data_IF_886487264773
#
_entry.id   IF_886487264773
#
_cell.length_a   1.000
_cell.length_b   1.000
_cell.length_c   1.000
_cell.angle_alpha   90.00
_cell.angle_beta   90.00
_cell.angle_gamma   90.00
#
_symmetry.space_group_name_H-M   'P 1'
#
loop_
_entity.id
_entity.type
_entity.pdbx_description
1 polymer ?
#
# COMPACT_ATOMS: atom_id res chain seq x y z
N UNK A 1 19.17 2.62 -10.88
CA UNK A 1 20.26 3.19 -10.93
C UNK A 1 20.72 3.55 -12.25
N UNK A 2 19.81 2.68 -13.22
CA UNK A 2 20.66 3.30 -14.76
C UNK A 2 20.29 4.11 -15.54
N UNK A 3 18.55 4.84 -14.74
CA UNK A 3 18.37 6.14 -14.82
C UNK A 3 19.41 7.18 -14.94
N UNK A 4 20.36 6.64 -13.86
CA UNK A 4 21.62 8.11 -12.91
C UNK A 4 22.46 7.51 -14.20
N UNK A 5 22.71 6.91 -15.08
CA UNK A 5 23.78 6.74 -15.89
C UNK A 5 24.80 5.67 -15.45
N UNK A 6 24.65 5.04 -14.35
CA UNK A 6 25.23 3.62 -14.07
C UNK A 6 24.76 2.27 -14.63
N UNK A 7 26.14 1.87 -15.32
CA UNK A 7 25.72 0.36 -15.53
C UNK A 7 26.17 -0.35 -14.24
N UNK A 8 25.75 -1.74 -14.44
CA UNK A 8 25.85 -2.87 -13.66
C UNK A 8 26.19 -2.77 -12.15
N UNK A 9 25.69 -1.40 -11.86
CA UNK A 9 25.87 -0.55 -10.26
C UNK A 9 26.03 -1.80 -9.37
N UNK A 10 24.52 -2.57 -9.26
CA UNK A 10 23.79 -3.78 -8.23
C UNK A 10 23.86 -4.88 -9.36
N UNK A 11 24.81 -5.90 -8.51
CA UNK A 11 24.85 -6.81 -8.94
C UNK A 11 24.78 -8.24 -8.18
N UNK A 12 23.43 -9.02 -8.31
CA UNK A 12 23.38 -10.17 -6.98
C UNK A 12 24.38 -11.36 -7.80
N UNK A 13 24.86 -11.74 -6.20
CA UNK A 13 25.94 -12.92 -6.46
C UNK A 13 25.82 -13.83 -5.31
N UNK A 14 25.73 -15.26 -5.51
CA UNK A 14 26.09 -16.20 -4.13
C UNK A 14 26.91 -16.04 -3.58
N UNK A 15 26.90 -16.07 -2.19
CA UNK A 15 28.35 -15.85 -1.36
C UNK A 15 29.29 -16.97 -1.68
N UNK A 16 30.62 -16.72 -1.36
CA UNK A 16 31.64 -16.94 -2.38
C UNK A 16 31.93 -18.51 -1.40
N UNK A 17 32.60 -19.27 -2.00
CA UNK A 17 33.34 -20.49 -1.33
C UNK A 17 34.16 -20.80 -0.68
N UNK A 18 34.42 -21.12 0.63
CA UNK A 18 35.35 -20.86 1.33
C UNK A 18 37.22 -21.40 0.77
N UNK A 19 37.05 -21.57 -0.58
CA UNK A 19 38.28 -21.56 -1.41
C UNK A 19 38.36 -20.62 -2.66
N UNK A 20 37.43 -19.88 -2.94
CA UNK A 20 37.37 -18.47 -3.53
C UNK A 20 37.45 -16.95 -2.41
N UNK A 21 37.05 -17.54 -1.20
CA UNK A 21 37.22 -16.48 -0.19
C UNK A 21 37.47 -16.93 1.11
N UNK A 22 38.42 -17.60 2.05
CA UNK A 22 38.05 -18.38 3.02
C UNK A 22 38.23 -16.54 4.16
N UNK A 23 38.47 -15.66 3.76
CA UNK A 23 37.49 -14.56 5.13
C UNK A 23 36.27 -13.89 4.72
N UNK A 24 35.61 -14.00 3.55
CA UNK A 24 34.23 -14.00 3.80
C UNK A 24 33.88 -14.23 4.99
N UNK A 25 32.66 -13.42 5.20
CA UNK A 25 31.79 -13.19 6.73
C UNK A 25 30.71 -12.50 5.86
N UNK A 26 29.75 -13.02 6.45
CA UNK A 26 28.06 -11.96 6.26
C UNK A 26 28.64 -10.99 7.10
N UNK A 27 29.00 -10.83 7.99
CA UNK A 27 29.54 -9.49 8.66
C UNK A 27 30.47 -8.53 8.32
N UNK A 28 31.02 -8.66 7.19
CA UNK A 28 31.79 -7.68 6.55
C UNK A 28 31.60 -6.84 5.77
N UNK A 29 32.26 -5.51 6.40
CA UNK A 29 31.38 -4.13 5.98
C UNK A 29 31.44 -3.95 4.52
N UNK A 30 33.12 -4.83 3.82
CA UNK A 30 33.02 -4.96 2.44
C UNK A 30 31.86 -5.61 1.37
N UNK A 31 30.83 -6.49 2.30
CA UNK A 31 30.05 -7.05 1.55
C UNK A 31 28.43 -6.55 1.84
N UNK A 32 27.66 -6.14 1.29
CA UNK A 32 26.27 -6.25 1.17
C UNK A 32 25.50 -7.56 1.14
N UNK A 33 24.59 -8.02 1.90
CA UNK A 33 23.90 -9.48 1.70
C UNK A 33 22.47 -9.49 2.40
N UNK A 34 22.34 -10.44 1.77
CA UNK A 34 20.87 -10.57 2.14
C UNK A 34 20.78 -12.27 2.74
N UNK A 35 20.41 -11.95 4.38
CA UNK A 35 20.02 -12.46 5.29
C UNK A 35 19.00 -13.39 5.72
N UNK A 36 19.10 -14.67 5.33
CA UNK A 36 18.22 -15.31 5.46
C UNK A 36 17.70 -15.71 6.92
N UNK A 37 16.50 -15.68 8.07
CA UNK A 37 16.16 -16.48 9.38
C UNK A 37 15.22 -17.17 9.35
N UNK A 38 15.71 -18.41 9.76
CA UNK A 38 14.62 -19.48 10.27
C UNK A 38 13.91 -19.31 11.09
N UNK A 39 12.85 -17.97 11.30
CA UNK A 39 11.74 -17.62 12.71
C UNK A 39 10.78 -17.58 11.80
N UNK A 40 9.53 -17.35 12.92
CA UNK A 40 8.28 -17.14 12.61
C UNK A 40 7.79 -15.78 12.55
N UNK A 41 8.78 -15.31 12.39
CA UNK A 41 8.56 -13.50 12.16
C UNK A 41 7.92 -12.96 11.18
N UNK A 42 6.70 -12.36 10.58
CA UNK A 42 6.32 -12.08 8.82
C UNK A 42 6.77 -10.85 8.62
N UNK A 43 8.27 -10.77 8.08
CA UNK A 43 8.88 -9.40 7.75
C UNK A 43 10.06 -9.41 7.24
N UNK A 44 10.77 -8.66 6.43
CA UNK A 44 11.58 -8.20 5.73
C UNK A 44 12.31 -7.26 5.98
N UNK A 45 13.50 -6.58 6.31
CA UNK A 45 14.00 -5.30 6.37
C UNK A 45 15.46 -4.91 5.55
N UNK A 46 15.27 -3.59 5.14
CA UNK A 46 16.50 -3.08 4.15
C UNK A 46 16.96 -1.97 4.72
N UNK A 47 17.90 -2.39 5.86
CA UNK A 47 18.91 -1.30 6.54
C UNK A 47 19.47 -0.69 5.83
N UNK A 48 20.74 0.30 5.98
CA UNK A 48 21.89 0.81 5.33
C UNK A 48 22.86 1.71 6.36
N UNK A 49 24.06 1.11 6.30
CA UNK A 49 24.73 1.98 7.25
C UNK A 49 25.43 2.74 6.08
N UNK A 50 25.38 4.06 6.71
CA UNK A 50 26.48 5.31 5.82
C UNK A 50 27.13 6.05 6.58
N UNK A 51 27.96 6.71 6.08
CA UNK A 51 28.72 7.91 6.43
C UNK A 51 28.01 9.17 7.01
N UNK A 52 27.78 9.57 7.83
CA UNK A 52 27.08 10.95 8.58
C UNK A 52 27.63 11.88 7.82
N UNK A 53 28.79 12.37 7.43
CA UNK A 53 29.62 13.45 7.12
C UNK A 53 28.91 13.41 5.62
N UNK A 54 29.43 12.31 4.88
CA UNK A 54 29.13 12.29 3.13
C UNK A 54 27.74 11.63 2.55
N UNK A 55 26.96 10.91 3.40
CA UNK A 55 26.06 10.31 2.79
C UNK A 55 26.21 8.72 2.35
N UNK A 56 27.66 8.81 2.30
CA UNK A 56 27.51 7.35 1.45
C UNK A 56 27.22 5.98 1.97
N UNK A 57 26.51 5.39 1.11
CA UNK A 57 26.15 4.02 1.93
C UNK A 57 27.29 3.15 1.95
N UNK A 58 27.78 2.38 3.19
CA UNK A 58 29.14 1.73 3.73
C UNK A 58 28.68 0.21 3.01
N UNK A 59 27.53 -0.61 3.51
CA UNK A 59 26.96 -1.67 3.73
C UNK A 59 25.79 -1.78 3.80
N UNK A 60 24.37 -2.51 3.44
CA UNK A 60 23.50 -3.10 3.45
C UNK A 60 23.41 -4.64 3.77
N UNK A 61 22.84 -4.89 5.27
CA UNK A 61 22.24 -6.15 5.29
C UNK A 61 20.50 -6.30 5.41
N UNK A 62 20.66 -7.10 4.47
CA UNK A 62 18.42 -7.11 4.11
C UNK A 62 18.36 -8.29 5.27
N UNK A 63 17.97 -8.76 6.10
CA UNK A 63 17.03 -9.41 6.63
C UNK A 63 15.96 -10.18 6.02
N UNK A 64 15.84 -11.42 6.34
CA UNK A 64 15.21 -11.76 5.54
C UNK A 64 14.27 -13.05 6.30
N UNK A 65 12.92 -13.18 7.17
CA UNK A 65 12.84 -14.12 7.72
C UNK A 65 11.88 -14.87 6.82
N UNK A 66 11.88 -16.32 6.96
CA UNK A 66 11.51 -17.40 6.38
C UNK A 66 9.31 -17.40 6.58
N UNK A 67 8.92 -16.44 7.80
CA UNK A 67 7.52 -16.10 7.52
C UNK A 67 7.21 -15.41 6.71
N UNK A 68 7.86 -14.32 6.14
CA UNK A 68 7.18 -13.64 5.13
C UNK A 68 6.58 -14.25 4.10
N UNK A 69 6.95 -15.49 4.00
CA UNK A 69 5.96 -15.98 2.51
C UNK A 69 4.34 -16.45 3.08
N UNK A 70 4.61 -16.96 4.03
CA UNK A 70 3.26 -16.71 4.77
C UNK A 70 2.34 -15.08 4.84
N UNK A 71 3.03 -14.30 5.29
CA UNK A 71 2.50 -13.04 4.96
C UNK A 71 1.99 -12.35 3.73
N UNK A 72 2.85 -12.78 2.45
CA UNK A 72 2.90 -12.91 0.80
C UNK A 72 1.84 -13.41 0.47
N UNK A 73 1.57 -15.00 0.62
CA UNK A 73 0.44 -16.05 0.13
C UNK A 73 -0.87 -15.63 0.94
N UNK A 74 -0.91 -14.68 2.21
CA UNK A 74 -2.25 -14.42 2.46
C UNK A 74 -2.48 -13.02 2.01
N UNK A 75 -1.95 -12.55 2.17
CA UNK A 75 -2.19 -11.06 0.95
C UNK A 75 -2.50 -10.95 -0.36
N UNK A 76 -1.41 -12.21 -1.08
CA UNK A 76 -1.83 -11.74 -2.55
C UNK A 76 -3.49 -12.94 -2.41
N UNK A 77 -3.47 -13.69 -1.90
CA UNK A 77 -5.06 -14.71 -2.14
C UNK A 77 -5.84 -13.64 -1.74
N UNK A 78 -6.39 -12.91 -0.27
CA UNK A 78 -7.19 -11.94 0.29
C UNK A 78 -7.21 -10.80 -0.57
N UNK A 79 -6.55 -10.22 -1.55
CA UNK A 79 -6.73 -9.13 -2.29
C UNK A 79 -6.97 -9.85 -4.04
N UNK A 80 -6.44 -10.68 -4.55
CA UNK A 80 -6.06 -11.35 -5.27
C UNK A 80 -7.07 -12.55 -6.32
N UNK A 81 -7.28 -13.26 -5.24
CA UNK A 81 -8.03 -14.76 -5.26
C UNK A 81 -9.51 -15.06 -6.62
N UNK A 82 -10.40 -13.77 -6.18
CA UNK A 82 -11.25 -13.73 -7.20
C UNK A 82 -10.72 -13.78 -8.35
N UNK A 83 -10.08 -12.88 -8.67
CA UNK A 83 -9.71 -12.73 -10.41
C UNK A 83 -8.22 -13.38 -10.77
N UNK A 84 -7.79 -14.14 -9.45
CA UNK A 84 -6.61 -14.39 -9.67
C UNK A 84 -6.57 -16.18 -9.68
N UNK A 85 -6.86 -17.16 -10.30
CA UNK A 85 -6.48 -18.34 -10.05
C UNK A 85 -5.46 -18.54 -9.30
N UNK A 86 -4.18 -18.33 -9.79
CA UNK A 86 -3.00 -18.76 -8.89
C UNK A 86 -2.54 -18.02 -7.82
N UNK A 87 -3.65 -17.68 -7.55
CA UNK A 87 -3.63 -17.18 -6.14
C UNK A 87 -4.75 -17.80 -5.35
N UNK A 88 -5.47 -19.02 -5.53
CA UNK A 88 -5.87 -19.97 -4.78
C UNK A 88 -5.40 -21.13 -4.25
N UNK A 89 -5.06 -21.45 -3.00
CA UNK A 89 -4.69 -22.72 -2.57
C UNK A 89 -3.87 -21.98 -1.23
N UNK A 90 -3.48 -22.73 0.14
CA UNK A 90 -2.66 -22.75 0.52
C UNK A 90 -0.97 -22.82 0.92
N UNK A 91 -0.96 -23.44 -0.50
CA UNK A 91 1.01 -23.42 -0.84
C UNK A 91 0.47 -23.07 -2.37
N UNK A 92 1.53 -21.87 -2.79
CA UNK A 92 1.50 -21.66 -3.79
C UNK A 92 2.75 -22.50 -4.84
N UNK A 93 2.02 -22.34 -6.34
CA UNK A 93 3.35 -22.93 -7.10
C UNK A 93 5.02 -22.27 -6.73
N UNK A 94 5.98 -22.68 -7.09
CA UNK A 94 7.31 -22.09 -6.87
C UNK A 94 7.61 -20.59 -7.60
N UNK A 95 7.07 -20.70 -8.94
CA UNK A 95 6.55 -19.52 -9.98
C UNK A 95 6.43 -18.42 -9.53
N UNK A 96 5.05 -18.46 -8.58
CA UNK A 96 4.24 -17.39 -7.65
C UNK A 96 4.92 -16.91 -6.84
N UNK A 97 5.12 -17.90 -5.74
CA UNK A 97 6.20 -17.39 -4.32
C UNK A 97 7.67 -16.55 -4.91
N UNK A 98 7.72 -17.21 -5.94
CA UNK A 98 8.96 -16.93 -6.67
C UNK A 98 8.81 -15.13 -6.94
N UNK A 99 7.97 -14.85 -8.14
CA UNK A 99 7.61 -13.69 -8.04
C UNK A 99 7.15 -12.87 -6.60
N UNK A 100 6.40 -12.79 -5.96
CA UNK A 100 6.37 -12.41 -4.81
C UNK A 100 7.82 -12.10 -3.85
N UNK A 101 8.50 -13.08 -3.68
CA UNK A 101 9.48 -13.08 -3.20
C UNK A 101 10.51 -11.76 -4.03
N UNK A 102 10.66 -11.91 -5.27
CA UNK A 102 10.85 -11.13 -6.41
C UNK A 102 10.80 -9.69 -6.44
N UNK A 103 9.57 -9.32 -5.98
CA UNK A 103 9.12 -8.22 -5.49
C UNK A 103 9.20 -7.70 -4.15
N UNK A 104 9.09 -8.32 -3.05
CA UNK A 104 9.34 -7.81 -1.84
C UNK A 104 11.11 -7.33 -1.82
N UNK A 105 11.91 -8.72 -2.39
CA UNK A 105 13.58 -8.42 -2.65
C UNK A 105 13.28 -6.96 -3.53
N UNK A 106 13.23 -6.37 -4.25
CA UNK A 106 13.36 -5.61 -5.35
C UNK A 106 13.02 -4.19 -4.20
N UNK A 107 11.96 -4.40 -3.38
CA UNK A 107 11.61 -3.03 -2.43
C UNK A 107 12.75 -2.73 -1.68
N UNK A 108 13.15 -4.31 -0.37
CA UNK A 108 14.28 -4.00 0.43
C UNK A 108 15.48 -3.44 -0.64
N UNK A 109 16.12 -3.82 -1.47
CA UNK A 109 17.15 -3.38 -2.35
C UNK A 109 16.74 -1.87 -2.58
N UNK A 110 15.38 -1.64 -2.88
CA UNK A 110 15.64 0.22 -2.99
C UNK A 110 15.94 0.91 -1.62
N UNK A 111 15.44 0.24 -0.04
CA UNK A 111 15.82 0.58 0.70
C UNK A 111 17.51 0.84 0.86
N UNK A 112 17.71 -0.17 0.71
CA UNK A 112 19.38 -0.25 0.53
C UNK A 112 20.04 1.04 -0.06
N UNK A 113 19.68 1.57 -0.99
CA UNK A 113 19.88 2.83 -1.88
C UNK A 113 19.36 3.78 -1.13
N UNK A 114 18.72 3.90 -0.48
CA UNK A 114 18.11 5.12 0.68
C UNK A 114 16.85 5.51 0.60
N UNK A 115 15.85 4.54 -0.81
CA UNK A 115 14.58 5.33 -1.35
C UNK A 115 13.91 4.96 0.31
N UNK A 116 13.22 5.81 0.61
CA UNK A 116 11.88 5.85 1.38
C UNK A 116 10.51 5.10 0.92
N UNK A 117 9.58 4.74 2.07
CA UNK A 117 8.78 4.00 1.25
C UNK A 117 7.90 5.73 0.77
N UNK A 118 7.15 5.38 -0.56
CA UNK A 118 6.27 6.43 -1.54
C UNK A 118 4.63 5.93 -0.63
N UNK A 119 3.80 6.47 -0.29
CA UNK A 119 2.80 5.82 0.85
C UNK A 119 1.48 6.90 -0.15
N UNK A 120 2.11 7.43 -1.21
CA UNK A 120 1.48 8.36 -2.07
C UNK A 120 1.37 7.63 -4.06
N UNK A 121 2.19 7.07 -3.97
CA UNK A 121 2.85 6.46 -5.39
C UNK A 121 1.16 6.03 -6.10
N UNK A 122 0.25 5.13 -5.30
CA UNK A 122 -0.89 4.93 -6.09
C UNK A 122 -1.85 5.37 -6.47
N UNK A 123 -1.93 6.38 -6.18
CA UNK A 123 -2.89 7.80 -6.40
C UNK A 123 -2.73 7.57 -7.74
N UNK A 124 -1.21 7.89 -8.19
CA UNK A 124 -1.31 8.44 -9.53
C UNK A 124 -2.30 7.43 -10.87
N UNK A 125 -2.54 5.94 -10.60
CA UNK A 125 -3.77 5.51 -11.52
C UNK A 125 -4.82 5.42 -11.47
N UNK A 126 -5.83 5.11 -12.07
CA UNK A 126 -6.79 5.21 -11.84
C UNK A 126 -7.82 3.45 -12.20
N UNK A 127 -8.58 3.55 -11.37
CA UNK A 127 -9.17 2.00 -11.34
C UNK A 127 -9.22 1.29 -12.55
N UNK A 128 -9.52 1.90 -13.79
CA UNK A 128 -9.77 1.65 -15.30
C UNK A 128 -8.80 1.37 -15.95
N UNK A 129 -7.55 1.63 -15.72
CA UNK A 129 -6.02 1.45 -15.72
C UNK A 129 -5.73 0.04 -15.08
N UNK A 130 -5.91 0.01 -13.94
CA UNK A 130 -5.43 -1.39 -13.17
C UNK A 130 -6.16 -2.58 -13.35
N UNK A 131 -7.38 -2.56 -14.35
CA UNK A 131 -8.62 -3.48 -14.67
C UNK A 131 -7.92 -3.45 -16.41
N UNK A 132 -6.99 -2.84 -16.83
CA UNK A 132 -6.97 -2.93 -17.95
C UNK A 132 -5.09 -4.38 -17.99
N UNK A 133 -5.10 -4.93 -19.06
CA UNK A 133 -4.35 -6.23 -18.56
C UNK A 133 -3.20 -5.15 -19.49
N UNK A 134 -2.95 -4.52 -20.54
CA UNK A 134 -2.34 -4.04 -21.40
C UNK A 134 -1.26 -3.27 -20.63
N UNK A 135 -2.35 -2.17 -19.95
CA UNK A 135 -1.47 -1.31 -19.09
C UNK A 135 -0.68 -1.79 -17.47
N UNK A 136 -1.79 -2.93 -16.78
CA UNK A 136 -0.83 -3.14 -15.85
C UNK A 136 0.49 -4.46 -16.26
N UNK A 137 0.63 -4.80 -17.08
CA UNK A 137 1.48 -5.59 -17.61
C UNK A 137 2.77 -4.50 -18.09
N UNK A 138 2.39 -3.12 -18.59
CA UNK A 138 3.50 -2.47 -18.62
C UNK A 138 3.96 -1.45 -17.37
N UNK A 139 3.35 -1.64 -16.50
CA UNK A 139 3.13 -0.12 -15.65
C UNK A 139 3.17 -1.09 -13.48
N UNK A 140 2.46 -2.11 -13.61
CA UNK A 140 2.78 -2.75 -12.60
C UNK A 140 0.91 -1.67 -11.59
N UNK A 141 1.49 -1.88 -10.46
CA UNK A 141 0.03 -1.51 -9.86
C UNK A 141 0.21 -0.22 -9.67
N UNK A 142 1.49 0.22 -9.33
CA UNK A 142 1.71 2.08 -8.62
C UNK A 142 3.21 2.19 -9.49
N UNK A 143 3.27 3.70 -9.34
CA UNK A 143 4.63 4.08 -10.33
C UNK A 143 6.08 3.77 -9.48
N UNK A 144 5.89 3.26 -8.09
CA UNK A 144 6.49 3.24 -7.23
C UNK A 144 6.76 1.57 -6.67
N UNK A 145 7.96 1.03 -6.73
CA UNK A 145 7.36 -0.18 -5.98
C UNK A 145 7.93 0.35 -4.30
N UNK A 146 8.45 1.29 -3.97
CA UNK A 146 8.32 1.95 -2.55
C UNK A 146 7.02 1.91 -2.17
N UNK A 147 5.77 1.79 -2.99
CA UNK A 147 4.58 2.01 -2.25
C UNK A 147 4.29 0.80 -1.47
N UNK A 148 3.61 0.64 -1.18
CA UNK A 148 2.72 -0.24 -0.01
C UNK A 148 1.19 -0.55 -0.84
N UNK A 149 1.45 -0.22 -1.97
CA UNK A 149 0.20 -0.75 -3.27
C UNK A 149 0.50 -2.34 -3.62
N UNK A 150 0.40 -3.22 -2.92
CA UNK A 150 1.09 -4.70 -2.85
C UNK A 150 0.20 -5.32 -3.98
N UNK A 151 -1.18 -5.62 -3.88
CA UNK A 151 -1.78 -5.86 -5.06
C UNK A 151 -2.94 -6.05 -5.38
N UNK A 152 -2.96 -6.02 -6.86
CA UNK A 152 -4.11 -5.34 -7.48
C UNK A 152 -5.28 -5.87 -7.04
N UNK A 153 -6.11 -5.55 -6.25
CA UNK A 153 -7.15 -6.11 -5.55
C UNK A 153 -8.82 -5.32 -6.25
N UNK A 154 -8.41 -4.23 -6.97
CA UNK A 154 -9.84 -3.85 -8.23
C UNK A 154 -9.87 -4.51 -9.15
N UNK A 155 -9.07 -5.25 -9.49
CA UNK A 155 -9.12 -6.34 -10.63
C UNK A 155 -10.16 -7.47 -10.50
N UNK A 156 -11.05 -7.51 -11.18
CA UNK A 156 -12.10 -8.01 -11.25
C UNK A 156 -12.10 -9.47 -12.06
N UNK A 157 -12.75 -10.53 -11.43
CA UNK A 157 -13.14 -11.89 -12.94
C UNK A 157 -13.82 -11.64 -13.97
N UNK A 158 -12.64 -11.93 -15.02
CA UNK A 158 -13.03 -11.51 -16.18
C UNK A 158 -12.17 -10.56 -17.10
N UNK A 159 -11.75 -9.35 -16.12
CA UNK A 159 -10.94 -8.39 -16.77
C UNK A 159 -9.69 -8.84 -17.44
N UNK A 160 -9.17 -9.88 -17.38
CA UNK A 160 -8.02 -10.45 -17.62
C UNK A 160 -6.45 -10.20 -17.89
N UNK A 161 -6.17 -9.13 -16.23
CA UNK A 161 -5.40 -8.80 -15.55
C UNK A 161 -4.43 -9.97 -15.26
N UNK A 162 -3.24 -10.29 -15.93
CA UNK A 162 -2.11 -11.25 -15.16
C UNK A 162 -1.08 -10.34 -14.21
N UNK A 163 -0.89 -9.33 -14.09
CA UNK A 163 -0.20 -8.92 -13.67
C UNK A 163 -1.13 -7.82 -12.65
N UNK A 164 -0.43 -8.63 -11.20
CA UNK A 164 -1.29 -8.11 -9.50
C UNK A 164 -0.55 -7.62 -8.86
N UNK A 165 1.32 -7.51 -9.11
CA UNK A 165 2.08 -6.49 -7.92
C UNK A 165 2.81 -5.47 -8.62
N UNK A 166 3.52 -4.42 -7.92
CA UNK A 166 4.20 -3.57 -8.42
C UNK A 166 5.14 -3.76 -9.02
N UNK A 167 6.20 -2.95 -9.91
CA UNK A 167 7.16 -2.93 -10.41
C UNK A 167 7.92 -1.83 -9.92
N UNK A 168 9.69 -2.11 -10.86
CA UNK A 168 10.40 -0.27 -10.59
C UNK A 168 9.81 -0.02 -11.70
N UNK A 169 8.88 1.13 -11.23
CA UNK A 169 8.42 2.17 -12.47
C UNK A 169 9.13 3.50 -12.70
N UNK A 170 8.12 4.72 -13.04
CA UNK A 170 8.79 5.90 -13.14
C UNK A 170 8.78 6.69 -12.11
N UNK A 171 8.63 6.87 -11.31
CA UNK A 171 9.14 7.49 -9.51
C UNK A 171 10.12 6.59 -9.03
N UNK A 172 10.59 5.36 -9.32
CA UNK A 172 12.18 4.73 -8.50
C UNK A 172 13.18 5.06 -9.97
N UNK A 173 13.10 5.31 -11.17
CA UNK A 173 13.44 5.76 -12.04
C UNK A 173 14.22 7.01 -11.92
N UNK A 174 13.34 7.62 -11.37
CA UNK A 174 13.28 9.70 -10.79
C UNK A 174 13.99 9.48 -9.62
N UNK A 175 13.74 8.94 -8.91
CA UNK A 175 14.31 9.05 -7.69
C UNK A 175 15.94 8.21 -7.58
N UNK A 176 15.54 7.67 -8.53
CA UNK A 176 17.04 6.56 -8.78
C UNK A 176 18.13 7.91 -9.14
N UNK A 177 17.60 9.21 -10.59
CA UNK A 177 17.98 10.18 -11.24
C UNK A 177 18.46 10.96 -10.56
N UNK A 178 17.12 11.48 -9.67
CA UNK A 178 17.66 12.70 -8.44
C UNK A 178 18.45 12.12 -7.49
N UNK A 179 18.66 11.18 -6.61
CA UNK A 179 19.83 10.71 -5.74
C UNK A 179 21.21 10.45 -6.27
N UNK A 180 20.88 10.45 -7.33
CA UNK A 180 22.66 9.00 -7.83
C UNK A 180 23.25 10.39 -9.33
N UNK A 181 22.50 11.40 -9.54
CA UNK A 181 23.17 11.68 -11.20
C UNK A 181 24.58 12.15 -10.10
N UNK A 182 25.27 11.89 -11.47
CA UNK A 182 26.85 12.27 -11.21
C UNK A 182 26.58 14.06 -11.83
N UNK A 183 26.80 15.21 -10.93
CA UNK A 183 27.54 16.38 -11.29
C UNK A 183 29.11 16.61 -11.42
N UNK A 184 29.39 17.88 -12.27
CA UNK A 184 30.76 17.60 -12.51
C UNK A 184 31.61 18.26 -11.32
N UNK A 185 32.71 17.83 -10.76
CA UNK A 185 33.51 18.37 -9.52
C UNK A 185 34.13 19.22 -9.22
N UNK A 186 33.77 20.51 -10.35
CA UNK A 186 33.51 22.01 -10.21
C UNK A 186 32.45 22.80 -10.13
N UNK A 187 31.19 22.00 -10.19
CA UNK A 187 30.07 22.88 -9.84
C UNK A 187 29.73 22.67 -8.16
N UNK A 188 29.80 23.64 -7.83
CA UNK A 188 29.12 24.30 -6.03
C UNK A 188 27.75 23.99 -5.73
N UNK A 189 27.62 23.42 -4.59
CA UNK A 189 26.27 22.90 -3.88
C UNK A 189 25.39 23.22 -4.51
N UNK A 190 24.79 24.74 -3.78
CA UNK A 190 24.25 25.87 -4.73
C UNK A 190 23.85 25.24 -6.24
N UNK A 191 24.62 25.20 -7.41
CA UNK A 191 24.36 24.90 -8.36
C UNK A 191 23.53 23.43 -8.64
N UNK A 192 24.24 22.82 -7.78
CA UNK A 192 23.89 21.21 -7.70
C UNK A 192 22.31 21.30 -6.90
N UNK A 193 21.87 21.89 -6.13
CA UNK A 193 20.36 22.40 -5.42
C UNK A 193 19.34 22.99 -6.38
N UNK A 194 20.01 23.89 -7.03
CA UNK A 194 19.34 24.96 -7.93
C UNK A 194 18.71 23.74 -9.11
N UNK A 195 19.72 23.09 -9.97
CA UNK A 195 19.30 21.87 -10.44
C UNK A 195 18.44 21.00 -10.07
N UNK A 196 18.37 20.51 -8.98
CA UNK A 196 17.81 19.33 -8.85
C UNK A 196 16.65 20.10 -8.39
N UNK A 197 16.09 20.93 -7.59
CA UNK A 197 15.16 21.97 -7.42
C UNK A 197 14.16 22.00 -8.85
N UNK A 198 14.88 22.58 -9.95
CA UNK A 198 14.04 22.77 -11.25
C UNK A 198 13.88 21.19 -11.95
N UNK A 199 14.64 20.08 -11.45
CA UNK A 199 13.99 18.95 -12.12
C UNK A 199 13.14 18.59 -11.02
N UNK A 200 12.35 18.85 -9.79
CA UNK A 200 11.47 18.38 -9.10
C UNK A 200 10.07 19.29 -9.61
N UNK A 201 10.66 20.51 -9.36
CA UNK A 201 9.49 21.50 -9.94
C UNK A 201 8.70 21.11 -11.52
N UNK A 202 9.47 20.82 -12.20
CA UNK A 202 9.10 19.94 -13.15
C UNK A 202 8.07 19.25 -13.75
N UNK A 203 8.09 18.28 -12.05
CA UNK A 203 7.00 17.12 -12.13
C UNK A 203 6.14 17.36 -11.10
N UNK A 204 5.94 18.53 -10.21
CA UNK A 204 5.37 18.54 -9.13
C UNK A 204 4.08 18.41 -9.24
N UNK A 205 3.69 18.42 -10.15
CA UNK A 205 2.17 18.39 -10.47
C UNK A 205 1.76 17.14 -11.46
N UNK A 206 2.86 16.30 -11.66
CA UNK A 206 1.94 14.75 -12.15
C UNK A 206 2.39 14.20 -11.24
N UNK A 207 0.87 13.45 -11.24
CA UNK A 207 0.87 12.46 -9.97
C UNK A 207 1.96 11.06 -9.74
N UNK A 208 2.53 11.19 -11.62
CA UNK A 208 3.34 10.15 -11.51
C UNK A 208 4.76 10.00 -10.38
N UNK A 209 5.01 11.48 -10.41
CA UNK A 209 6.33 11.87 -9.33
C UNK A 209 5.32 11.89 -8.04
N UNK A 210 4.14 12.25 -7.65
CA UNK A 210 3.34 12.40 -6.24
C UNK A 210 4.33 11.44 -4.89
N UNK A 211 4.81 12.15 -4.23
CA UNK A 211 5.57 11.73 -2.96
C UNK A 211 4.52 11.57 -1.25
N UNK A 212 4.12 10.81 -0.92
CA UNK A 212 3.57 10.52 0.07
C UNK A 212 4.30 10.21 1.14
N UNK A 213 5.05 10.72 2.44
CA UNK A 213 5.60 9.88 3.15
C UNK A 213 5.15 9.29 4.32
N UNK A 214 5.32 8.10 4.77
CA UNK A 214 5.14 7.57 5.72
C UNK A 214 4.70 8.49 6.97
N UNK A 215 3.54 8.25 7.63
CA UNK A 215 3.08 8.49 8.52
C UNK A 215 2.07 7.94 9.45
N UNK A 216 1.76 8.10 10.53
CA UNK A 216 1.13 7.62 11.67
C UNK A 216 -0.16 8.78 11.29
N UNK A 217 -0.41 9.59 10.73
CA UNK A 217 -1.23 10.41 10.48
C UNK A 217 -1.41 10.55 9.59
N UNK A 218 -3.06 9.59 8.18
CA UNK A 218 -3.18 9.73 7.16
C UNK A 218 -4.31 10.65 7.27
N UNK A 219 -4.10 11.97 6.99
CA UNK A 219 -4.81 13.28 6.69
C UNK A 219 -5.19 12.96 5.36
N UNK A 220 -3.61 13.16 5.03
CA UNK A 220 -3.91 13.42 3.10
C UNK A 220 -4.32 11.95 2.64
N UNK A 221 -5.76 11.96 2.13
CA UNK A 221 -6.20 10.24 1.55
C UNK A 221 -5.43 9.72 0.11
N UNK A 222 -4.98 10.58 -0.11
CA UNK A 222 -3.59 10.51 -1.42
C UNK A 222 -2.32 9.88 -1.18
N UNK A 223 -2.26 9.66 0.27
CA UNK A 223 -0.81 8.87 1.00
C UNK A 223 -1.08 8.50 1.94
N UNK A 224 -1.72 6.87 1.77
CA UNK A 224 -1.80 5.52 2.66
C UNK A 224 -1.24 4.27 2.36
N UNK A 225 -0.95 3.51 2.89
CA UNK A 225 -0.29 2.21 2.85
C UNK A 225 -1.24 1.02 2.89
N UNK A 226 -1.29 0.74 1.43
CA UNK A 226 -2.10 -0.30 1.43
C UNK A 226 -3.32 0.02 0.31
N UNK A 227 -3.52 0.55 -0.11
CA UNK A 227 -4.52 1.39 -0.95
C UNK A 227 -3.80 1.37 -2.75
N UNK A 228 -4.92 1.21 -3.46
CA UNK A 228 -5.04 1.62 -4.77
C UNK A 228 -5.39 2.52 -5.56
N UNK A 229 -5.03 3.30 -6.15
CA UNK A 229 -5.87 3.97 -7.37
C UNK A 229 -6.13 6.03 -6.46
N UNK A 230 -6.30 6.99 -7.53
CA UNK A 230 -6.55 7.98 -7.18
C UNK A 230 -8.62 7.72 -6.65
N UNK A 231 -8.96 6.71 -6.62
CA UNK A 231 -10.61 6.84 -5.67
C UNK A 231 -11.10 5.50 -5.36
N UNK A 232 -10.67 6.09 -3.68
CA UNK A 232 -10.64 5.21 -2.49
C UNK A 232 -12.07 4.44 -2.41
N UNK A 233 -13.14 5.14 -3.31
CA UNK A 233 -14.58 4.16 -2.97
C UNK A 233 -14.79 3.49 -3.89
N UNK A 234 -14.58 3.87 -5.22
CA UNK A 234 -14.12 2.94 -6.33
C UNK A 234 -13.39 1.67 -5.74
N UNK A 235 -12.38 1.72 -5.93
CA UNK A 235 -11.37 0.73 -5.46
C UNK A 235 -11.87 -0.08 -4.45
N UNK A 236 -12.70 0.40 -3.44
CA UNK A 236 -12.94 -0.12 -2.04
C UNK A 236 -14.75 -1.26 -2.93
N UNK A 237 -15.23 -0.85 -3.49
CA UNK A 237 -16.60 -1.35 -4.25
C UNK A 237 -16.22 -2.79 -5.02
N UNK A 238 -14.91 -2.51 -5.31
CA UNK A 238 -14.03 -3.79 -6.09
C UNK A 238 -13.75 -4.49 -5.55
N UNK A 239 -12.62 -4.00 -4.08
CA UNK A 239 -12.47 -4.99 -3.32
C UNK A 239 -13.47 -5.58 -2.81
N UNK A 240 -14.51 -5.11 -2.40
CA UNK A 240 -15.33 -5.49 -1.50
C UNK A 240 -15.91 -6.74 -2.15
N UNK A 241 -16.22 -6.57 -3.68
CA UNK A 241 -16.59 -7.76 -4.11
C UNK A 241 -15.87 -8.51 -4.45
N UNK A 242 -14.42 -8.82 -4.60
CA UNK A 242 -13.48 -9.80 -4.36
C UNK A 242 -13.32 -10.43 -3.02
N UNK A 243 -13.67 -9.69 -2.53
CA UNK A 243 -13.69 -9.96 -1.08
C UNK A 243 -14.72 -11.09 -0.82
N UNK A 244 -16.12 -10.86 -1.14
CA UNK A 244 -17.42 -11.80 -1.25
C UNK A 244 -17.54 -13.09 -1.88
N UNK A 245 -16.41 -12.70 -2.89
CA UNK A 245 -16.40 -14.20 -4.32
C UNK A 245 -15.66 -14.79 -3.30
N UNK A 246 -14.35 -14.21 -2.83
CA UNK A 246 -13.22 -15.59 -1.58
C UNK A 246 -14.13 -15.52 -0.74
N UNK A 247 -15.21 -15.04 0.08
CA UNK A 247 -16.56 -15.71 1.61
C UNK A 247 -16.53 -16.80 0.54
N UNK A 248 -17.72 -16.88 -0.60
CA UNK A 248 -18.24 -17.94 -1.12
C UNK A 248 -17.28 -18.94 -1.11
N UNK A 249 -16.20 -19.09 -1.66
CA UNK A 249 -15.13 -19.84 -2.06
C UNK A 249 -14.46 -20.47 -1.38
N UNK A 250 -14.17 -20.29 -0.20
CA UNK A 250 -12.86 -20.02 1.08
C UNK A 250 -12.74 -21.40 1.19
N UNK A 251 -13.76 -22.02 1.72
CA UNK A 251 -13.74 -23.42 2.25
C UNK A 251 -12.66 -24.93 0.95
N UNK A 252 -14.01 -23.88 -0.41
CA UNK A 252 -13.12 -25.13 -1.20
C UNK A 252 -11.74 -24.80 -1.28
N UNK A 253 -11.25 -23.73 -1.45
CA UNK A 253 -9.91 -23.45 -1.60
C UNK A 253 -8.78 -23.25 -1.26
N UNK A 254 -9.38 -23.99 0.22
CA UNK A 254 -8.35 -24.08 1.72
C UNK A 254 -8.16 -25.03 1.69
N UNK A 255 -9.39 -26.37 1.74
CA UNK A 255 -9.70 -27.97 2.26
C UNK A 255 -8.06 -28.51 1.44
N UNK A 256 -7.79 -29.18 2.72
CA UNK A 256 -6.78 -30.15 2.84
C UNK A 256 -7.08 -31.32 3.64
N UNK A 257 -6.70 -32.46 2.64
CA UNK A 257 -7.47 -34.36 3.74
C UNK A 257 -6.14 -33.90 5.01
N UNK A 258 -6.84 -34.37 5.67
CA UNK A 258 -6.53 -34.46 6.92
C UNK A 258 -5.74 -32.79 8.15
N UNK A 259 -5.70 -31.63 7.24
CA UNK A 259 -5.61 -30.77 8.50
C UNK A 259 -6.86 -29.76 8.88
N UNK A 260 -6.30 -29.23 9.85
CA UNK A 260 -7.62 -28.92 10.91
C UNK A 260 -8.46 -27.30 9.99
N UNK A 261 -9.03 -26.86 11.19
CA UNK A 261 -9.35 -25.39 10.36
C UNK A 261 -8.78 -23.94 10.60
N UNK A 262 -7.29 -24.20 11.26
CA UNK A 262 -6.28 -23.22 11.64
C UNK A 262 -6.34 -22.62 10.37
N UNK A 263 -6.45 -22.62 8.93
CA UNK A 263 -6.34 -22.27 8.02
C UNK A 263 -7.06 -21.18 7.29
N UNK A 264 -8.49 -21.60 7.61
CA UNK A 264 -9.88 -21.38 7.20
C UNK A 264 -9.76 -19.86 8.21
N UNK A 265 -9.94 -20.04 9.85
CA UNK A 265 -10.15 -19.11 10.46
C UNK A 265 -9.14 -18.08 10.23
N UNK A 266 -7.90 -18.18 9.90
CA UNK A 266 -6.62 -17.46 9.66
C UNK A 266 -7.04 -16.24 8.99
N UNK A 267 -7.10 -17.21 7.04
CA UNK A 267 -7.74 -16.45 6.23
C UNK A 267 -9.21 -15.72 6.59
N UNK A 268 -10.15 -16.54 6.80
CA UNK A 268 -11.33 -15.81 7.36
C UNK A 268 -11.23 -14.48 8.13
N UNK A 269 -10.01 -14.58 9.36
CA UNK A 269 -9.78 -13.23 10.05
C UNK A 269 -9.09 -12.26 8.92
N UNK A 270 -8.24 -12.37 7.86
CA UNK A 270 -7.93 -11.38 6.91
C UNK A 270 -8.84 -11.04 6.25
N UNK A 271 -9.86 -11.71 5.63
CA UNK A 271 -11.62 -11.09 5.36
C UNK A 271 -11.40 -9.72 5.84
N UNK A 272 -12.02 -10.08 7.03
CA UNK A 272 -12.69 -9.00 7.99
C UNK A 272 -11.47 -7.70 7.78
N UNK A 273 -10.12 -8.12 8.39
CA UNK A 273 -8.90 -7.42 8.56
C UNK A 273 -9.05 -6.38 6.79
N UNK A 274 -9.12 -6.87 5.90
CA UNK A 274 -9.06 -6.72 4.41
C UNK A 274 -10.19 -5.66 4.21
N UNK A 275 -11.91 -6.10 4.51
CA UNK A 275 -12.94 -5.23 5.22
C UNK A 275 -12.43 -3.87 5.65
N UNK A 276 -11.77 -3.74 6.64
CA UNK A 276 -11.47 -2.92 8.02
C UNK A 276 -10.57 -1.78 7.00
N UNK A 277 -9.65 -2.39 6.63
CA UNK A 277 -8.70 -1.58 5.65
C UNK A 277 -9.66 -0.53 4.69
N UNK A 278 -10.09 -1.77 3.99
CA UNK A 278 -11.27 -0.65 2.83
C UNK A 278 -11.88 0.45 3.23
N UNK A 279 -12.32 0.03 4.54
CA UNK A 279 -13.53 1.22 5.23
C UNK A 279 -12.74 2.56 5.54
N UNK A 280 -11.16 1.80 6.52
CA UNK A 280 -9.99 2.95 6.35
C UNK A 280 -10.24 4.01 5.24
N UNK A 281 -9.39 3.16 4.46
CA UNK A 281 -9.19 4.01 3.23
C UNK A 281 -9.88 5.19 2.51
N UNK A 282 -11.50 4.84 2.46
CA UNK A 282 -12.53 5.33 2.55
C UNK A 282 -12.68 6.64 3.23
N UNK A 283 -12.44 6.11 4.47
CA UNK A 283 -12.95 7.42 5.75
C UNK A 283 -11.51 8.50 6.04
N UNK A 284 -10.82 8.02 5.47
CA UNK A 284 -9.37 9.66 4.91
C UNK A 284 -10.01 9.80 4.09
N UNK A 285 -10.98 10.13 3.10
CA UNK A 285 -11.74 11.28 2.79
C UNK A 285 -12.32 12.11 3.35
N UNK A 286 -13.23 11.72 4.67
CA UNK A 286 -14.00 12.36 5.53
C UNK A 286 -13.07 13.46 6.05
N UNK A 287 -13.42 14.75 5.88
CA UNK A 287 -12.29 16.02 6.60
C UNK A 287 -11.08 15.85 6.33
N UNK A 288 -11.11 14.99 5.63
CA UNK A 288 -9.17 14.88 4.69
C UNK A 288 -8.95 16.25 3.86
N UNK A 289 -7.11 16.36 4.09
CA UNK A 289 -6.75 17.23 4.03
C UNK A 289 -5.52 16.89 2.58
N UNK A 290 -5.57 17.28 1.82
CA UNK A 290 -4.50 17.53 0.77
C UNK A 290 -3.59 18.09 1.33
N UNK A 291 -2.36 17.53 0.61
CA UNK A 291 -1.42 18.37 1.54
C UNK A 291 -0.52 18.49 0.39
N UNK A 292 0.06 19.69 -0.67
CA UNK A 292 0.61 19.54 -1.63
C UNK A 292 2.20 20.38 -1.37
N UNK A 293 2.72 19.89 -1.78
CA UNK A 293 4.44 20.42 -1.75
C UNK A 293 4.80 21.24 -2.35
N UNK A 294 4.96 22.56 -1.85
CA UNK A 294 4.98 23.96 -2.62
C UNK A 294 6.34 24.35 -2.72
N UNK A 295 7.01 25.14 -3.16
CA UNK A 295 7.95 26.54 -2.94
C UNK A 295 6.85 27.48 -3.16
N UNK A 296 7.46 28.74 -2.38
CA UNK A 296 7.18 30.48 -2.50
C UNK A 296 7.20 30.95 -3.89
N UNK A 297 7.45 29.55 -5.10
CA UNK A 297 7.45 30.61 -6.87
C UNK A 297 6.13 29.67 -7.10
N UNK A 298 5.59 28.54 -6.89
CA UNK A 298 4.63 27.55 -7.19
C UNK A 298 3.28 28.38 -6.80
N UNK A 299 2.61 28.40 -7.95
CA UNK A 299 0.82 28.98 -7.67
C UNK A 299 0.33 27.82 -6.95
N UNK A 300 -0.60 27.98 -6.27
CA UNK A 300 -1.85 27.20 -5.25
C UNK A 300 -1.78 27.14 -3.78
N UNK A 301 -2.34 26.32 -3.17
CA UNK A 301 -2.30 26.06 -1.98
C UNK A 301 -1.52 25.04 -1.15
N UNK A 302 -1.02 24.85 -0.02
CA UNK A 302 -0.21 23.91 0.45
C UNK A 302 -1.27 22.99 0.97
N UNK A 303 -1.91 23.30 1.56
CA UNK A 303 -3.24 22.27 2.39
C UNK A 303 -4.59 22.72 1.69
N UNK A 304 -5.51 22.02 1.55
CA UNK A 304 -6.72 22.05 0.57
C UNK A 304 -7.44 20.99 1.43
N UNK A 305 -8.69 21.66 1.67
CA UNK A 305 -9.71 20.36 1.66
C UNK A 305 -10.23 19.65 0.74
N UNK A 306 -10.23 18.25 1.15
CA UNK A 306 -10.75 17.31 0.39
C UNK A 306 -11.95 17.62 -0.42
N UNK A 307 -12.15 17.77 -1.64
CA UNK A 307 -13.57 18.00 -2.48
C UNK A 307 -14.89 17.82 -1.65
N UNK A 308 -15.94 18.69 -1.78
CA UNK A 308 -17.41 18.09 -0.75
C UNK A 308 -17.49 17.20 -1.50
N UNK A 309 -17.70 17.04 -2.59
CA UNK A 309 -18.34 15.71 -3.48
C UNK A 309 -18.01 14.34 -2.96
N UNK A 310 -16.33 14.46 -3.15
CA UNK A 310 -15.33 13.20 -2.32
C UNK A 310 -15.76 12.59 -0.83
N UNK A 311 -15.83 14.00 -0.64
CA UNK A 311 -16.82 13.79 1.05
C UNK A 311 -17.89 12.73 1.61
N UNK A 312 -18.82 13.32 0.52
CA UNK A 312 -20.03 12.94 0.52
C UNK A 312 -20.21 11.74 0.04
N UNK A 313 -19.44 11.54 -1.03
CA UNK A 313 -19.24 9.92 -1.46
C UNK A 313 -18.77 9.09 -0.97
N UNK A 314 -17.50 9.28 0.12
CA UNK A 314 -17.11 8.77 1.44
C UNK A 314 -17.86 8.54 2.57
N UNK A 315 -19.07 9.48 2.61
CA UNK A 315 -19.78 8.88 3.73
C UNK A 315 -20.98 7.96 3.16
N UNK A 316 -21.14 8.18 2.50
CA UNK A 316 -21.93 7.42 1.81
C UNK A 316 -21.75 6.04 1.84
N UNK A 317 -20.77 5.60 0.56
CA UNK A 317 -19.92 4.61 1.15
C UNK A 317 -19.46 3.96 2.52
N UNK A 318 -19.48 4.38 3.28
CA UNK A 318 -18.83 4.40 5.14
C UNK A 318 -20.90 3.51 5.55
N UNK A 319 -21.82 4.78 4.91
CA UNK A 319 -23.02 4.03 5.31
C UNK A 319 -23.19 2.80 4.65
N UNK A 320 -22.80 2.33 3.58
CA UNK A 320 -23.40 1.20 3.07
C UNK A 320 -22.83 -0.01 3.51
N UNK A 321 -21.24 -0.08 3.51
CA UNK A 321 -20.62 -0.69 3.95
C UNK A 321 -20.22 -1.10 5.22
N UNK A 322 -20.04 0.02 6.01
CA UNK A 322 -18.88 -0.21 7.34
C UNK A 322 -20.70 -0.08 8.90
N UNK A 323 -22.00 0.81 8.09
CA UNK A 323 -23.15 0.37 9.11
C UNK A 323 -24.15 -0.23 8.56
N UNK A 324 -24.02 -0.95 7.57
CA UNK A 324 -25.03 -1.79 7.28
C UNK A 324 -24.58 -3.54 8.06
N UNK A 325 -25.20 -3.78 8.00
CA UNK A 325 -25.04 -5.06 7.99
C UNK A 325 -24.23 -6.29 6.99
N UNK A 326 -22.90 -6.56 7.78
CA UNK A 326 -21.62 -7.13 6.45
C UNK A 326 -22.66 -8.70 5.96
N UNK A 327 -23.40 -9.18 5.66
CA UNK A 327 -24.30 -10.74 5.33
C UNK A 327 -23.47 -10.96 4.64
N UNK A 328 -22.88 -10.82 3.63
CA UNK A 328 -21.56 -11.32 2.98
C UNK A 328 -20.93 -12.33 3.73
N UNK A 329 -20.66 -11.11 5.04
CA UNK A 329 -18.84 -12.24 5.92
C UNK A 329 -19.79 -12.86 6.55
N UNK A 330 -20.91 -12.97 6.87
CA UNK A 330 -21.64 -14.04 7.87
C UNK A 330 -22.15 -15.35 7.19
N UNK A 331 -21.49 -16.19 6.70
CA UNK A 331 -21.56 -17.67 5.83
C UNK A 331 -21.07 -18.62 7.02
N UNK A 332 -22.54 -19.22 7.21
CA UNK A 332 -22.88 -20.34 8.50
C UNK A 332 -22.08 -21.43 7.99
N UNK A 333 -21.22 -21.55 6.96
CA UNK A 333 -20.23 -23.02 6.89
C UNK A 333 -19.07 -22.57 7.26
N UNK A 334 -18.32 -21.71 6.72
CA UNK A 334 -17.27 -21.40 7.45
C UNK A 334 -17.34 -20.87 9.04
N UNK A 335 -18.67 -20.12 9.60
CA UNK A 335 -18.86 -20.11 11.09
C UNK A 335 -18.83 -21.50 11.77
N UNK A 336 -19.36 -21.97 11.25
CA UNK A 336 -20.14 -23.31 12.00
C UNK A 336 -18.46 -24.10 12.08
N UNK A 337 -17.45 -23.87 11.13
CA UNK A 337 -16.45 -24.71 11.72
C UNK A 337 -15.25 -23.99 12.58
N UNK A 338 -15.36 -22.53 12.64
CA UNK A 338 -14.11 -21.80 12.95
C UNK A 338 -14.78 -21.17 14.14
N UNK A 339 -15.78 -20.61 14.39
CA UNK A 339 -16.76 -19.73 15.42
C UNK A 339 -17.37 -20.70 16.40
N UNK A 340 -17.13 -19.87 17.47
CA UNK A 340 -17.95 -19.88 18.88
C UNK A 340 -18.76 -18.93 19.33
N UNK A 341 -19.50 -18.09 18.31
CA UNK A 341 -20.37 -17.19 18.41
C UNK A 341 -19.98 -16.14 18.84
N UNK A 342 -18.68 -15.57 18.02
CA UNK A 342 -18.23 -14.32 18.43
C UNK A 342 -17.98 -13.36 17.56
N UNK A 343 -18.59 -13.94 16.12
CA UNK A 343 -18.40 -13.27 14.56
C UNK A 343 -18.62 -11.97 14.36
N UNK A 344 -20.06 -12.16 15.06
CA UNK A 344 -20.96 -10.32 15.73
C UNK A 344 -20.46 -10.16 16.21
N UNK A 345 -19.14 -9.89 17.52
CA UNK A 345 -18.58 -8.82 18.49
C UNK A 345 -17.71 -8.80 17.79
N UNK A 346 -16.83 -9.84 16.44
CA UNK A 346 -15.79 -8.72 15.76
C UNK A 346 -16.14 -8.16 14.97
N UNK A 347 -17.05 -8.04 14.20
CA UNK A 347 -17.72 -7.27 13.04
C UNK A 347 -18.63 -6.25 14.14
N UNK A 348 -18.91 -6.52 15.04
CA UNK A 348 -19.38 -4.91 15.94
C UNK A 348 -18.60 -4.31 16.32
N UNK A 349 -17.30 -4.74 16.90
CA UNK A 349 -16.62 -4.41 17.07
C UNK A 349 -15.29 -3.23 16.25
N UNK A 350 -14.89 -3.62 14.90
CA UNK A 350 -15.05 -3.36 13.79
C UNK A 350 -15.47 -2.10 13.26
N UNK A 351 -16.58 -2.24 13.50
CA UNK A 351 -17.69 -1.26 12.87
C UNK A 351 -17.91 -0.15 13.95
N UNK A 352 -17.55 0.03 15.13
CA UNK A 352 -17.65 0.70 16.40
C UNK A 352 -16.04 1.46 16.36
N UNK A 353 -15.09 0.69 15.91
CA UNK A 353 -13.55 1.52 15.15
C UNK A 353 -14.45 2.32 14.47
N UNK A 354 -14.73 2.31 12.98
CA UNK A 354 -14.81 3.18 12.37
C UNK A 354 -15.48 4.13 12.11
N UNK A 355 -16.67 4.01 13.16
CA UNK A 355 -17.62 4.94 13.88
C UNK A 355 -16.59 5.63 14.45
N UNK A 356 -15.86 5.18 15.37
CA UNK A 356 -15.26 6.12 16.49
C UNK A 356 -13.93 6.91 15.56
N UNK A 357 -12.91 6.50 14.65
CA UNK A 357 -12.96 7.43 13.77
C UNK A 357 -13.58 7.94 12.54
N UNK A 358 -14.69 8.37 12.27
CA UNK A 358 -15.73 9.13 11.91
C UNK A 358 -15.55 10.13 13.00
N UNK A 359 -16.45 10.32 14.08
CA UNK A 359 -16.93 11.27 15.29
C UNK A 359 -15.39 11.65 15.87
N UNK A 360 -14.09 11.32 15.31
CA UNK A 360 -13.00 11.83 16.27
C UNK A 360 -12.69 12.96 15.81
N UNK A 361 -12.58 13.59 17.30
CA UNK A 361 -12.39 15.36 17.39
C UNK A 361 -11.45 15.64 16.48
N UNK A 362 -10.59 15.30 16.48
CA UNK A 362 -9.63 16.55 15.34
C UNK A 362 -9.79 16.08 14.17
N UNK A 363 -11.02 15.02 13.17
CA UNK A 363 -11.37 15.34 12.14
C UNK A 363 -12.66 16.56 12.06
N UNK A 364 -13.47 16.76 13.18
CA UNK A 364 -14.31 17.54 13.37
C UNK A 364 -13.58 18.50 13.51
N UNK A 365 -13.01 18.55 14.13
CA UNK A 365 -12.33 20.31 14.35
C UNK A 365 -11.51 20.86 12.99
N UNK A 366 -11.36 20.02 11.70
CA UNK A 366 -10.50 20.13 10.50
C UNK A 366 -11.86 20.34 9.88
N UNK A 367 -13.26 19.38 9.76
CA UNK A 367 -14.38 20.24 9.14
C UNK A 367 -14.78 21.58 9.36
N UNK A 368 -14.63 21.39 10.75
CA UNK A 368 -15.04 23.49 11.20
C UNK A 368 -13.97 24.29 10.71
N UNK A 369 -12.59 24.31 10.68
CA UNK A 369 -11.53 24.96 10.62
C UNK A 369 -11.76 25.26 9.00
N UNK A 370 -12.09 24.31 8.19
CA UNK A 370 -12.10 24.31 6.68
C UNK A 370 -13.59 25.30 6.51
N UNK A 371 -14.11 25.00 6.93
CA UNK A 371 -15.90 25.74 6.87
C UNK A 371 -15.68 26.96 6.95
N UNK A 372 -14.62 27.35 8.00
CA UNK A 372 -14.30 28.64 8.20
C UNK A 372 -13.55 29.35 7.46
N UNK A 373 -12.30 28.63 6.66
CA UNK A 373 -11.22 29.34 5.76
C UNK A 373 -11.86 29.02 4.31
N UNK A 374 -13.40 28.71 4.11
CA UNK A 374 -13.08 28.06 3.02
C UNK A 374 -14.32 29.48 2.42
N UNK A 375 -14.00 30.24 1.46
CA UNK A 375 -15.28 30.82 0.64
C UNK A 375 -16.29 29.97 -0.31
N UNK A 376 -15.70 28.94 -0.60
CA UNK A 376 -17.03 27.97 -1.64
C UNK A 376 -17.34 27.26 -0.60
N UNK A 377 -18.60 25.92 -0.96
CA UNK A 377 -19.10 24.95 -0.26
C UNK A 377 -18.12 23.92 0.22
N UNK A 378 -18.19 23.34 1.67
CA UNK A 378 -17.28 22.14 1.98
C UNK A 378 -18.24 21.55 2.87
N UNK A 379 -18.09 20.06 2.57
CA UNK A 379 -19.03 19.01 3.48
C UNK A 379 -18.55 19.45 4.76
N UNK A 380 -19.47 19.84 5.62
CA UNK A 380 -19.53 20.86 7.02
C UNK A 380 -19.31 19.54 8.49
N UNK A 381 -18.83 20.06 9.07
CA UNK A 381 -18.99 18.80 10.69
C UNK A 381 -20.49 18.49 10.97
N UNK A 382 -21.49 19.64 10.68
CA UNK A 382 -23.04 19.29 11.07
C UNK A 382 -23.89 18.14 9.98
N UNK A 383 -23.06 18.71 8.90
CA UNK A 383 -23.62 17.10 7.91
C UNK A 383 -22.85 16.27 8.20
N UNK A 384 -21.46 16.26 8.29
CA UNK A 384 -21.19 14.83 8.27
C UNK A 384 -21.88 14.30 9.90
N UNK A 385 -22.13 15.00 10.87
CA UNK A 385 -23.17 14.40 11.98
C UNK A 385 -24.59 13.97 12.10
N UNK A 386 -25.13 14.98 10.99
CA UNK A 386 -26.54 14.65 10.52
C UNK A 386 -26.57 13.50 9.61
N UNK A 387 -25.16 12.77 8.84
CA UNK A 387 -25.39 12.15 7.63
C UNK A 387 -25.20 11.00 8.87
N UNK A 388 -24.04 10.75 9.80
CA UNK A 388 -23.97 9.78 10.38
C UNK A 388 -24.74 9.32 11.80
N UNK A 389 -25.98 10.27 11.76
CA UNK A 389 -27.19 10.13 12.89
C UNK A 389 -27.54 9.34 11.72
N UNK A 390 -28.56 9.61 10.81
CA UNK A 390 -29.36 8.78 9.83
C UNK A 390 -29.20 7.86 9.22
N UNK A 391 -27.48 7.42 9.04
CA UNK A 391 -26.93 5.86 8.72
C UNK A 391 -27.18 5.36 9.97
N UNK A 392 -26.41 5.71 10.96
CA UNK A 392 -26.74 4.17 12.14
C UNK A 392 -27.67 3.96 12.32
N UNK A 393 -29.30 4.96 12.14
CA UNK A 393 -30.49 4.79 12.30
C UNK A 393 -31.62 4.07 11.32
N UNK A 394 -30.40 3.81 10.70
CA UNK A 394 -31.90 3.45 8.61
C UNK A 394 -32.45 2.53 9.00
N UNK A 395 -32.47 1.71 9.67
CA UNK A 395 -33.21 -0.05 9.90
C UNK A 395 -33.98 0.37 11.23
N UNK A 396 -33.76 1.47 11.88
CA UNK A 396 -34.62 1.73 13.03
C UNK A 396 -36.58 2.28 13.09
#
# INVERSE_FOLDING_TARGET
VEAAGFKNAIVGKEPPTKEEDPEFSPEDVRYSVIRYFASPIQNAYGPHVHDPRTGQILESDIGWYHNVMNLLRNWFFIQTAAANPDARGVEFDDEVMGELIRFVSAHEVGHTLGFPHNWGSSYAYTVDQLRDPEFTSQNGTAPSIMDYARFNYVAQPGDGVTQFYPAVGPYDKWNAKWGYTWFPEDWSDEEIEETLNEWTRERADDPLYFYGAQTGSKIDPRSQNEDLTNDAMEAGELGLANLQVITENLIDWVEEEGENFEELEELYGNIVGQWNRYMGHALSNIGGVYENHKTFEQEGVVYEAVPEATQREAMEFIQQHAFSAPTWAFNDEILDRINQATAIETFRRAQAGILGQVVDAQRIARLIEYERRSDEDTYTAFEMMDDVRNGIFSEV
#
